data_IF_468344826691
#
_entry.id   IF_468344826691
#
_cell.length_a   1.000
_cell.length_b   1.000
_cell.length_c   1.000
_cell.angle_alpha   90.00
_cell.angle_beta   90.00
_cell.angle_gamma   90.00
#
_symmetry.space_group_name_H-M   'P 1'
#
loop_
_entity.id
_entity.type
_entity.pdbx_description
1 polymer ?
#
# COMPACT_ATOMS: atom_id res chain seq x y z
N UNK A 1 -17.05 2.50 5.24
CA UNK A 1 -16.08 2.37 5.36
C UNK A 1 -15.01 3.10 4.84
N UNK A 2 -13.59 2.99 5.73
CA UNK A 2 -12.29 3.79 5.43
C UNK A 2 -11.74 3.22 4.89
N UNK A 3 -10.54 4.03 4.05
CA UNK A 3 -9.44 3.51 3.53
C UNK A 3 -8.43 3.38 3.59
N UNK A 4 -7.36 3.01 3.88
CA UNK A 4 -6.07 3.08 4.15
C UNK A 4 -5.21 2.77 2.33
N UNK A 5 -4.61 3.87 2.19
CA UNK A 5 -3.95 3.38 0.92
C UNK A 5 -2.46 2.96 0.95
N UNK A 6 -1.91 2.24 1.16
CA UNK A 6 -0.42 2.34 1.48
C UNK A 6 0.39 1.96 0.23
N UNK A 7 1.22 3.10 -0.35
CA UNK A 7 1.69 3.14 -1.57
C UNK A 7 3.69 2.92 -0.85
N UNK A 8 4.07 3.11 -2.07
CA UNK A 8 5.72 2.80 -2.10
C UNK A 8 6.15 2.18 -2.72
N UNK A 9 7.96 2.27 -3.23
CA UNK A 9 8.76 1.60 -4.26
C UNK A 9 8.66 -0.15 -3.78
N UNK A 10 8.87 -0.99 -4.98
CA UNK A 10 9.60 -2.08 -4.20
C UNK A 10 10.71 -2.15 -3.21
N UNK A 11 10.46 -3.07 -2.15
CA UNK A 11 11.45 -2.66 -0.95
C UNK A 11 11.42 -1.83 0.16
N UNK A 12 10.58 -0.52 0.18
CA UNK A 12 9.45 -0.02 1.07
C UNK A 12 8.78 -0.87 1.97
N UNK A 13 8.54 -1.92 2.33
CA UNK A 13 8.28 -2.59 3.59
C UNK A 13 6.95 -2.47 3.72
N UNK A 14 6.07 -2.23 2.42
CA UNK A 14 4.20 -2.06 2.16
C UNK A 14 3.27 -3.49 2.91
N UNK A 15 3.57 -4.47 2.69
CA UNK A 15 3.07 -5.51 2.73
C UNK A 15 2.88 -6.26 4.29
N UNK A 16 4.90 -5.85 5.05
CA UNK A 16 4.74 -5.84 6.35
C UNK A 16 4.15 -5.15 6.85
N UNK A 17 4.01 -3.94 6.84
CA UNK A 17 3.62 -2.43 7.26
C UNK A 17 1.67 -2.77 7.56
N UNK A 18 1.58 -3.22 6.25
CA UNK A 18 -0.32 -3.53 6.15
C UNK A 18 -0.51 -4.80 7.17
N UNK A 19 0.38 -5.60 6.93
CA UNK A 19 -0.06 -6.82 8.20
C UNK A 19 0.11 -6.69 9.04
N UNK A 20 1.24 -6.00 10.05
CA UNK A 20 1.27 -5.30 11.24
C UNK A 20 0.08 -4.69 11.41
N UNK A 21 -0.36 -3.36 10.76
CA UNK A 21 -1.76 -2.77 11.01
C UNK A 21 -3.16 -3.28 11.09
N UNK A 22 -2.88 -4.17 9.73
CA UNK A 22 -4.50 -4.94 9.97
C UNK A 22 -4.54 -5.70 11.58
N UNK A 23 -3.40 -6.18 12.24
CA UNK A 23 -3.41 -7.03 12.85
C UNK A 23 -3.68 -6.21 14.13
N UNK A 24 -3.15 -5.00 14.50
CA UNK A 24 -3.22 -3.80 15.07
C UNK A 24 -4.70 -3.75 14.96
N UNK A 25 -5.27 -3.21 13.64
CA UNK A 25 -6.84 -2.71 14.08
C UNK A 25 -7.86 -4.42 14.24
N UNK A 26 -7.51 -5.39 14.39
CA UNK A 26 -8.31 -6.51 14.74
C UNK A 26 -8.46 -6.90 16.14
N UNK A 27 -7.44 -6.40 16.72
CA UNK A 27 -7.03 -6.68 17.84
C UNK A 27 -8.05 -5.60 18.94
N UNK A 28 -8.01 -4.27 18.41
CA UNK A 28 -8.78 -3.24 19.07
C UNK A 28 -10.48 -3.68 18.46
N UNK A 29 -10.55 -5.01 17.88
CA UNK A 29 -11.85 -5.27 17.44
C UNK A 29 -12.69 -4.43 16.17
N UNK A 30 -11.71 -4.01 15.23
CA UNK A 30 -12.35 -3.60 13.69
C UNK A 30 -12.12 -4.29 13.30
N UNK A 31 -13.15 -4.30 12.54
CA UNK A 31 -13.70 -4.89 11.40
C UNK A 31 -12.90 -4.27 10.10
N UNK A 32 -11.58 -4.98 10.19
CA UNK A 32 -10.93 -4.55 8.70
C UNK A 32 -10.48 -5.84 7.71
N UNK A 33 -10.33 -5.63 6.64
CA UNK A 33 -9.85 -5.98 5.37
C UNK A 33 -8.82 -5.46 4.81
N UNK A 34 -7.65 -6.58 3.95
CA UNK A 34 -6.55 -6.20 3.52
C UNK A 34 -6.57 -6.69 2.12
N UNK A 35 -6.05 -6.22 0.97
CA UNK A 35 -6.18 -6.35 -0.28
C UNK A 35 -4.39 -5.99 -0.31
N UNK A 36 -3.62 -6.82 -1.10
CA UNK A 36 -2.65 -6.21 -1.64
C UNK A 36 -2.54 -6.74 -3.51
N UNK A 37 -2.45 -5.52 -3.98
CA UNK A 37 -2.46 -5.63 -5.33
C UNK A 37 -1.19 -6.55 -6.00
N UNK A 38 -0.30 -6.72 -5.24
CA UNK A 38 1.03 -7.12 -6.17
C UNK A 38 0.95 -8.55 -5.88
N UNK A 39 -0.42 -9.54 -5.05
CA UNK A 39 -0.69 -10.63 -4.49
C UNK A 39 -2.17 -10.83 -5.69
N UNK A 40 -2.76 -10.29 -5.53
CA UNK A 40 -3.77 -10.23 -6.41
C UNK A 40 -3.77 -9.95 -8.02
N UNK A 41 -2.39 -9.35 -8.03
CA UNK A 41 -1.99 -9.33 -9.62
C UNK A 41 -1.23 -10.71 -10.30
N UNK A 42 -0.70 -11.17 -9.40
CA UNK A 42 0.26 -12.32 -9.84
C UNK A 42 -0.19 -13.47 -10.82
N UNK A 43 0.15 -13.01 -12.09
CA UNK A 43 -0.31 -14.31 -13.32
C UNK A 43 0.98 -14.08 -14.47
N UNK A 44 0.38 -15.29 -14.85
CA UNK A 44 1.40 -15.12 -16.18
C UNK A 44 0.47 -15.60 -17.93
N UNK A 45 0.46 -14.60 -18.41
CA UNK A 45 1.60 -13.20 -18.40
C UNK A 45 0.80 -12.29 -17.79
N UNK A 46 1.58 -11.52 -17.70
CA UNK A 46 1.55 -10.03 -16.71
C UNK A 46 0.14 -9.26 -16.97
N UNK A 47 -0.97 -9.32 -15.91
CA UNK A 47 -2.21 -8.70 -16.48
C UNK A 47 -2.18 -6.96 -16.41
N UNK A 48 -2.86 -6.63 -17.66
CA UNK A 48 -3.27 -4.88 -17.62
C UNK A 48 -3.46 -4.65 -17.12
N UNK A 49 -3.16 -3.32 -16.36
CA UNK A 49 -3.51 -2.25 -15.57
C UNK A 49 -4.73 -2.20 -15.38
N UNK A 50 -5.68 -2.48 -16.47
CA UNK A 50 -7.32 -2.07 -16.59
C UNK A 50 -7.82 -3.89 -15.85
N UNK A 51 -7.03 -4.36 -15.70
CA UNK A 51 -7.61 -5.82 -15.32
C UNK A 51 -7.48 -5.64 -13.86
N UNK A 52 -5.94 -5.52 -13.72
CA UNK A 52 -5.74 -5.38 -12.11
C UNK A 52 -6.69 -4.58 -11.45
N UNK A 53 -6.82 -3.25 -12.37
CA UNK A 53 -7.72 -2.64 -11.63
C UNK A 53 -9.04 -2.69 -10.78
N UNK A 54 -9.91 -3.28 -11.97
CA UNK A 54 -10.86 -4.06 -11.76
C UNK A 54 -11.34 -5.07 -10.93
N UNK A 55 -10.41 -6.12 -10.66
CA UNK A 55 -10.16 -6.92 -9.79
C UNK A 55 -10.39 -6.51 -8.23
N UNK A 56 -9.49 -4.94 -8.44
CA UNK A 56 -9.38 -4.73 -7.02
C UNK A 56 -10.91 -3.76 -6.53
N UNK A 57 -11.45 -3.39 -7.79
CA UNK A 57 -12.67 -2.79 -7.43
C UNK A 57 -13.85 -4.13 -7.10
N UNK A 58 -13.74 -4.97 -7.60
CA UNK A 58 -14.80 -6.42 -7.36
C UNK A 58 -14.35 -6.53 -6.05
N UNK A 59 -12.70 -6.88 -5.01
CA UNK A 59 -12.88 -7.31 -3.97
C UNK A 59 -13.17 -5.99 -3.30
N UNK A 60 -12.84 -4.65 -3.27
CA UNK A 60 -13.34 -3.55 -2.36
C UNK A 60 -14.82 -3.50 -2.30
N UNK A 61 -15.55 -4.10 -3.59
CA UNK A 61 -16.87 -3.64 -3.62
C UNK A 61 -17.60 -5.06 -2.41
N UNK A 62 -17.18 -6.14 -2.65
CA UNK A 62 -16.85 -7.83 -1.92
C UNK A 62 -17.10 -7.27 -0.18
N UNK A 63 -16.13 -6.71 -0.25
CA UNK A 63 -15.81 -6.27 1.40
C UNK A 63 -16.38 -5.15 1.93
N UNK A 64 -16.77 -4.69 0.77
CA UNK A 64 -18.25 -3.20 1.29
C UNK A 64 -19.79 -3.72 1.99
N UNK A 65 -20.09 -4.74 0.81
CA UNK A 65 -21.45 -5.66 1.11
C UNK A 65 -21.26 -6.18 2.19
N UNK A 66 -20.19 -7.01 2.73
CA UNK A 66 -20.21 -7.61 3.59
C UNK A 66 -20.17 -6.95 5.23
N UNK A 67 -19.59 -5.46 4.80
CA UNK A 67 -20.11 -4.32 6.01
C UNK A 67 -18.54 -3.93 6.62
N UNK A 68 -17.08 -4.38 6.07
CA UNK A 68 -16.24 -4.20 6.33
C UNK A 68 -15.99 -2.60 7.06
N UNK A 69 -15.20 -2.24 8.34
CA UNK A 69 -15.33 -0.79 8.29
C UNK A 69 -14.31 -0.24 8.09
N UNK A 70 -13.10 -1.15 7.80
CA UNK A 70 -11.69 -0.61 7.03
C UNK A 70 -11.37 -1.79 6.12
N UNK A 71 -10.76 -0.59 5.32
CA UNK A 71 -10.02 -1.20 4.09
C UNK A 71 -8.55 -0.66 3.70
N UNK A 72 -7.72 -1.75 4.12
CA UNK A 72 -6.20 -1.89 3.96
C UNK A 72 -5.92 -2.31 2.33
N UNK A 73 -4.91 -1.38 1.71
CA UNK A 73 -4.91 -1.73 0.53
C UNK A 73 -3.63 -1.39 0.03
N UNK A 74 -2.64 -2.27 -0.24
CA UNK A 74 -1.15 -1.87 -0.64
C UNK A 74 -0.88 -1.88 -1.87
N UNK A 75 -0.09 -1.32 -2.52
CA UNK A 75 0.43 -0.94 -3.92
C UNK A 75 1.26 -0.15 -4.36
N UNK A 76 1.48 -0.66 -5.98
CA UNK A 76 2.73 0.23 -5.72
C UNK A 76 2.26 0.70 -7.01
N UNK A 77 2.25 1.91 -6.76
CA UNK A 77 1.45 3.04 -7.79
C UNK A 77 2.66 4.09 -8.63
N UNK A 78 2.74 4.10 -9.82
CA UNK A 78 3.56 4.24 -10.69
C UNK A 78 3.36 5.95 -11.24
N UNK A 79 2.40 6.22 -10.92
CA UNK A 79 1.74 7.91 -11.70
C UNK A 79 0.38 8.13 -11.16
N UNK A 80 0.06 9.64 -11.23
CA UNK A 80 -1.33 9.74 -11.24
C UNK A 80 -2.14 9.22 -11.66
N UNK A 81 -2.19 8.69 -12.83
CA UNK A 81 -3.51 8.06 -13.62
C UNK A 81 -3.85 6.99 -13.03
N UNK A 82 -2.67 6.05 -12.30
CA UNK A 82 -2.77 4.99 -11.72
C UNK A 82 -3.57 5.48 -10.31
N UNK A 83 -2.63 6.31 -9.98
CA UNK A 83 -3.42 6.47 -8.63
C UNK A 83 -5.10 7.11 -8.64
N UNK A 84 -5.51 7.91 -9.22
CA UNK A 84 -6.97 8.42 -9.72
C UNK A 84 -7.70 6.85 -9.85
N UNK A 85 -7.21 5.69 -10.78
CA UNK A 85 -7.85 4.86 -11.17
C UNK A 85 -7.72 3.63 -9.91
N UNK A 86 -7.02 3.98 -8.81
CA UNK A 86 -6.83 2.84 -7.64
C UNK A 86 -7.98 2.98 -6.84
N UNK A 87 -7.66 4.69 -6.53
CA UNK A 87 -9.08 5.38 -5.44
C UNK A 87 -10.03 5.19 -6.12
N UNK A 88 -10.33 4.84 -7.62
CA UNK A 88 -11.56 5.26 -8.45
C UNK A 88 -12.06 3.66 -7.98
N UNK A 89 -11.38 2.60 -7.70
CA UNK A 89 -11.62 1.20 -8.06
C UNK A 89 -12.01 1.06 -5.98
N UNK A 90 -11.16 1.79 -5.35
CA UNK A 90 -11.23 1.24 -3.91
C UNK A 90 -12.94 2.12 -3.60
N UNK A 91 -13.09 2.93 -4.01
CA UNK A 91 -14.33 3.83 -4.16
C UNK A 91 -15.01 3.95 -2.43
N UNK A 92 -14.13 4.81 -1.96
CA UNK A 92 -13.88 5.29 -0.44
C UNK A 92 -13.97 6.81 -0.23
N UNK A 93 -14.98 7.81 -0.19
CA UNK A 93 -14.56 9.08 0.29
C UNK A 93 -13.61 9.53 0.94
N UNK A 94 -13.52 8.64 2.53
CA UNK A 94 -12.82 9.20 3.39
C UNK A 94 -11.76 7.74 3.39
N UNK A 95 -10.57 8.55 2.97
CA UNK A 95 -8.91 7.54 2.90
C UNK A 95 -8.28 8.52 3.64
N UNK A 96 -6.91 7.80 3.92
CA UNK A 96 -5.45 7.87 4.20
C UNK A 96 -4.67 6.83 3.60
N UNK A 97 -4.02 8.20 2.53
CA UNK A 97 -2.96 8.16 1.26
C UNK A 97 -1.53 8.09 1.91
N UNK A 98 -0.79 7.04 2.03
CA UNK A 98 0.36 6.48 2.43
C UNK A 98 1.55 6.17 1.72
N UNK A 99 2.58 6.96 1.64
CA UNK A 99 3.96 6.76 1.01
C UNK A 99 4.90 6.40 2.10
N UNK A 100 5.07 4.95 2.06
CA UNK A 100 6.38 4.34 2.54
C UNK A 100 7.38 4.24 1.75
N UNK A 101 8.60 4.61 1.94
CA UNK A 101 10.32 5.22 1.54
C UNK A 101 11.07 5.19 2.42
N UNK A 102 12.54 4.67 1.69
CA UNK A 102 13.40 4.37 2.31
C UNK A 102 14.64 4.56 1.59
N UNK A 103 15.86 4.77 2.23
CA UNK A 103 16.72 4.68 1.51
C UNK A 103 17.18 3.58 0.09
N UNK A 104 17.52 3.99 -1.34
CA UNK A 104 17.30 2.97 -2.37
C UNK A 104 18.39 1.90 -2.12
N UNK A 105 19.44 2.77 -0.94
CA UNK A 105 20.46 1.03 -0.82
C UNK A 105 19.61 -0.06 0.18
N UNK A 106 19.22 0.59 1.20
CA UNK A 106 18.45 -0.22 1.85
C UNK A 106 17.02 -0.52 1.32
N UNK A 107 16.38 -0.06 0.38
CA UNK A 107 15.50 -1.30 -0.49
C UNK A 107 16.47 -1.79 -1.29
N UNK A 108 17.21 -1.81 -1.72
CA UNK A 108 17.98 -2.83 -2.48
C UNK A 108 18.65 -4.15 -2.00
N UNK A 109 19.06 -3.90 -1.03
CA UNK A 109 19.64 -4.97 0.56
C UNK A 109 18.41 -6.13 0.28
N UNK A 110 17.50 -5.39 1.10
CA UNK A 110 15.74 -5.87 1.52
C UNK A 110 15.19 -6.95 0.23
N UNK A 111 15.21 -6.45 -0.80
CA UNK A 111 15.33 -7.06 -1.98
C UNK A 111 15.96 -8.35 -2.27
N UNK A 112 17.51 -7.77 -2.74
CA UNK A 112 18.46 -9.02 -2.54
C UNK A 112 18.28 -10.20 -1.48
N UNK A 113 17.70 -10.19 -0.54
CA UNK A 113 17.62 -10.89 0.56
C UNK A 113 15.63 -11.93 0.76
N UNK A 114 15.03 -10.91 0.19
CA UNK A 114 14.04 -11.45 -0.21
C UNK A 114 13.64 -12.23 -1.31
N UNK A 115 14.52 -11.86 -2.45
CA UNK A 115 14.12 -12.51 -3.46
C UNK A 115 14.98 -13.96 -3.86
N UNK A 116 14.63 -14.54 -4.67
CA UNK A 116 15.63 -16.58 -4.68
C UNK A 116 16.68 -15.83 -5.63
N UNK A 117 17.98 -16.37 -5.44
CA UNK A 117 18.85 -16.05 -6.13
C UNK A 117 19.01 -16.39 -7.58
N UNK A 118 19.32 -15.82 -7.86
CA UNK A 118 19.32 -16.49 -9.64
C UNK A 118 18.18 -15.79 -10.09
N UNK A 119 17.14 -15.15 -9.63
CA UNK A 119 15.83 -14.98 -10.38
C UNK A 119 16.13 -13.75 -11.31
N UNK A 120 15.63 -13.86 -13.26
CA UNK A 120 16.11 -13.40 -13.91
C UNK A 120 14.91 -11.29 -13.59
N UNK A 121 14.47 -12.09 -13.11
CA UNK A 121 13.50 -10.45 -12.85
C UNK A 121 14.08 -9.75 -11.81
N UNK A 122 15.21 -9.95 -11.37
CA UNK A 122 15.89 -9.20 -10.01
C UNK A 122 16.14 -7.81 -10.49
N UNK A 123 17.29 -7.96 -11.97
CA UNK A 123 17.78 -6.65 -12.11
C UNK A 123 16.95 -5.63 -12.64
N UNK A 124 15.32 -6.06 -13.30
CA UNK A 124 14.37 -5.21 -13.66
C UNK A 124 14.00 -4.47 -12.20
N UNK A 125 13.75 -5.29 -11.30
CA UNK A 125 12.89 -5.01 -9.78
C UNK A 125 13.57 -3.89 -9.07
N UNK A 126 14.79 -4.25 -9.25
CA UNK A 126 16.03 -3.02 -8.46
C UNK A 126 15.84 -1.70 -9.45
N UNK A 127 15.93 -1.89 -10.42
CA UNK A 127 15.45 -0.73 -11.58
C UNK A 127 14.51 -0.24 -11.31
N UNK A 128 13.10 -0.73 -11.25
CA UNK A 128 11.87 0.06 -10.82
C UNK A 128 12.13 0.28 -9.43
N UNK A 129 12.74 -0.18 -8.42
CA UNK A 129 12.53 0.43 -6.97
C UNK A 129 13.39 1.63 -7.47
N UNK A 130 14.24 2.00 -7.90
CA UNK A 130 15.24 3.00 -7.75
C UNK A 130 14.43 4.16 -8.11
N UNK A 131 13.99 3.81 -9.83
CA UNK A 131 13.16 4.42 -10.49
C UNK A 131 12.04 5.23 -9.70
N UNK A 132 11.27 4.40 -9.28
CA UNK A 132 9.90 4.63 -8.44
C UNK A 132 10.40 5.61 -6.60
N UNK A 133 11.33 5.03 -6.19
CA UNK A 133 11.83 6.11 -5.24
C UNK A 133 12.06 6.99 -6.44
N UNK A 134 12.45 7.50 -6.65
CA UNK A 134 12.39 9.24 -7.11
C UNK A 134 11.27 9.81 -7.66
N UNK A 135 10.05 9.09 -8.26
CA UNK A 135 8.68 9.93 -8.50
C UNK A 135 7.75 10.04 -7.75
N UNK A 136 8.19 8.48 -6.94
CA UNK A 136 6.57 8.48 -6.11
C UNK A 136 6.71 10.15 -5.00
N UNK A 137 7.43 10.47 -4.37
CA UNK A 137 7.16 11.42 -3.84
C UNK A 137 6.63 12.83 -4.23
N UNK A 138 6.58 12.58 -5.70
CA UNK A 138 5.99 13.75 -6.42
C UNK A 138 4.49 13.72 -6.84
N UNK A 139 4.27 12.13 -6.30
CA UNK A 139 2.51 11.96 -6.34
C UNK A 139 1.42 12.58 -5.89
N UNK A 140 0.22 13.48 -6.51
CA UNK A 140 -0.90 14.06 -6.00
C UNK A 140 -1.21 13.04 -4.92
N UNK A 141 -1.50 14.10 -3.80
CA UNK A 141 -2.66 13.50 -2.56
C UNK A 141 -1.71 12.81 -2.41
N UNK A 142 -1.14 13.03 -1.66
CA UNK A 142 0.09 11.83 -0.25
C UNK A 142 -0.81 12.41 1.00
N UNK A 143 -1.18 12.19 2.03
CA UNK A 143 -1.31 12.08 3.39
C UNK A 143 -0.23 12.47 4.11
N UNK A 144 0.05 11.28 3.84
CA UNK A 144 1.37 11.31 4.80
C UNK A 144 2.53 10.21 4.08
N UNK A 145 3.53 10.61 4.55
CA UNK A 145 5.13 9.81 3.87
C UNK A 145 5.44 9.33 4.68
N UNK A 146 6.19 8.10 5.23
CA UNK A 146 6.81 7.81 6.25
C UNK A 146 8.10 6.92 6.00
N UNK A 147 9.46 7.25 6.65
CA UNK A 147 10.61 6.88 6.28
C UNK A 147 10.51 5.40 7.35
N UNK A 148 11.08 4.07 6.32
CA UNK A 148 11.59 2.86 6.68
C UNK A 148 12.88 2.27 7.20
N UNK A 149 13.41 3.39 7.25
CA UNK A 149 15.07 2.97 7.24
C UNK A 149 15.65 2.62 8.83
N UNK A 150 15.64 1.61 9.09
CA UNK A 150 16.42 1.47 10.53
C UNK A 150 14.98 1.10 11.37
N UNK A 151 13.69 0.70 10.72
CA UNK A 151 13.17 0.67 11.48
C UNK A 151 12.38 -0.25 11.55
N UNK A 152 11.56 -1.11 12.88
CA UNK A 152 10.62 -2.50 12.74
C UNK A 152 9.36 -2.29 11.92
N UNK A 153 8.89 -2.80 11.08
CA UNK A 153 7.13 -2.73 10.10
C UNK A 153 6.39 -2.55 11.44
N UNK A 154 7.03 -3.21 12.33
CA UNK A 154 5.37 -2.66 13.55
C UNK A 154 5.84 -1.64 14.37
N UNK A 155 6.77 -1.09 14.40
CA UNK A 155 6.98 0.72 14.91
C UNK A 155 6.06 1.84 14.00
N UNK A 156 6.35 1.29 12.24
CA UNK A 156 5.53 1.80 11.51
C UNK A 156 4.30 1.95 11.29
N UNK A 157 4.04 0.70 11.67
CA UNK A 157 2.27 0.27 11.34
C UNK A 157 1.75 0.93 12.98
N UNK A 158 1.95 0.94 13.85
CA UNK A 158 1.88 1.87 15.06
C UNK A 158 2.11 3.49 14.85
N UNK A 159 2.91 3.47 14.06
CA UNK A 159 2.83 5.49 13.80
C UNK A 159 1.70 5.41 13.07
N UNK A 160 1.60 4.62 11.97
CA UNK A 160 0.14 4.74 10.91
C UNK A 160 -0.99 4.58 11.28
N UNK A 161 -0.92 3.83 12.66
CA UNK A 161 -2.33 3.40 13.52
C UNK A 161 -2.95 4.59 13.99
N UNK A 162 -1.39 5.60 14.63
CA UNK A 162 -1.98 7.10 15.42
C UNK A 162 -2.46 8.25 14.26
N UNK A 163 -1.59 7.85 13.07
CA UNK A 163 -2.41 9.19 12.01
C UNK A 163 -3.55 8.41 11.17
N UNK A 164 -4.07 7.32 11.02
CA UNK A 164 -5.35 6.90 11.17
C UNK A 164 -6.23 7.84 12.04
N UNK A 165 -6.02 7.36 13.22
CA UNK A 165 -7.08 8.33 14.41
C UNK A 165 -6.89 9.67 14.02
N UNK A 166 -5.90 10.49 14.06
CA UNK A 166 -5.84 11.86 13.12
C UNK A 166 -6.90 12.30 12.38
N UNK A 167 -6.85 11.51 11.45
CA UNK A 167 -7.59 11.35 9.99
C UNK A 167 -8.92 11.32 10.36
N UNK A 168 -9.47 10.33 11.26
CA UNK A 168 -11.06 9.74 11.29
C UNK A 168 -11.52 10.78 12.19
N UNK A 169 -10.53 11.34 13.69
CA UNK A 169 -11.19 12.20 14.50
C UNK A 169 -11.41 13.74 13.50
N UNK A 170 -10.19 14.11 12.50
CA UNK A 170 -10.81 15.38 11.86
C UNK A 170 -11.70 15.54 10.82
N UNK A 171 -12.16 14.03 9.86
CA UNK A 171 -13.49 13.94 9.29
C UNK A 171 -14.60 13.97 10.20
N UNK A 172 -14.81 13.63 11.91
CA UNK A 172 -15.88 13.84 12.29
C UNK A 172 -16.72 14.97 12.95
N UNK A 173 -15.73 16.05 12.68
CA UNK A 173 -15.73 17.39 13.33
C UNK A 173 -16.40 18.02 11.96
N UNK A 174 -16.69 17.88 10.94
CA UNK A 174 -17.71 18.63 9.94
C UNK A 174 -18.75 17.88 9.45
#
# INVERSE_FOLDING_TARGET
>A
MFAVVITGPPGAGKSEVASYLHDILGDEGLDAALIECDAVERSYPALARERSISHLRMLASSYREVGSEMLLVTATIEDDEHLRSLLGAVGCADRLLVLLHADPETMRERLLSREPPGWSGLPELLNASRRLAARMPDLDGIDVAIVTDGRRPSDVAAELRVELDRRRGAGASR
#
